data_IF_076082606988
#
_entry.id   IF_076082606988
#
_cell.length_a   1.000
_cell.length_b   1.000
_cell.length_c   1.000
_cell.angle_alpha   90.00
_cell.angle_beta   90.00
_cell.angle_gamma   90.00
#
_symmetry.space_group_name_H-M   'P 1'
#
loop_
_entity.id
_entity.type
_entity.pdbx_description
1 polymer ?
#
# COMPACT_ATOMS: atom_id res chain seq x y z
N UNK A 1 -11.47 9.56 36.87
CA UNK A 1 -10.49 9.83 36.08
C UNK A 1 -9.92 8.18 35.68
N UNK A 2 -9.22 7.54 36.59
CA UNK A 2 -8.66 6.10 35.70
C UNK A 2 -9.65 5.05 34.76
N UNK A 3 -10.66 5.09 34.83
CA UNK A 3 -11.46 4.53 34.24
C UNK A 3 -11.55 5.60 32.66
N UNK A 4 -11.49 6.77 32.75
CA UNK A 4 -11.72 7.74 31.27
C UNK A 4 -10.01 7.66 30.76
N UNK A 5 -9.58 7.08 31.13
CA UNK A 5 -7.90 7.02 30.57
C UNK A 5 -7.79 5.52 30.15
N UNK A 6 -8.62 4.47 30.80
CA UNK A 6 -8.47 3.25 30.42
C UNK A 6 -9.46 3.01 28.94
N UNK A 7 -10.35 4.28 28.89
CA UNK A 7 -11.67 4.01 27.89
C UNK A 7 -10.27 4.58 26.69
N UNK A 8 -9.97 5.67 26.96
CA UNK A 8 -9.09 6.35 26.03
C UNK A 8 -8.27 5.33 25.51
N UNK A 9 -7.52 4.56 25.91
CA UNK A 9 -6.60 3.54 25.70
C UNK A 9 -7.10 2.11 25.06
N UNK A 10 -8.69 2.34 25.31
CA UNK A 10 -9.19 1.00 24.83
C UNK A 10 -9.46 1.83 23.25
N UNK A 11 -10.13 3.08 23.10
CA UNK A 11 -10.58 3.08 22.11
C UNK A 11 -9.01 3.55 20.84
N UNK A 12 -7.83 3.79 21.40
CA UNK A 12 -6.68 3.62 20.97
C UNK A 12 -6.59 2.62 19.89
N UNK A 13 -6.49 1.23 20.94
CA UNK A 13 -6.62 -0.18 20.85
C UNK A 13 -7.34 -0.53 19.44
N UNK A 14 -8.45 -0.36 19.92
CA UNK A 14 -9.35 -0.52 18.57
C UNK A 14 -9.11 0.58 17.56
N UNK A 15 -8.97 1.50 17.11
CA UNK A 15 -8.62 2.25 16.39
C UNK A 15 -7.13 1.81 15.44
N UNK A 16 -6.21 0.88 16.40
CA UNK A 16 -4.92 0.48 15.50
C UNK A 16 -5.42 -0.85 15.25
N UNK A 17 -6.50 -1.70 15.45
CA UNK A 17 -7.04 -2.94 15.01
C UNK A 17 -7.94 -2.24 13.77
N UNK A 18 -8.54 -0.79 13.55
CA UNK A 18 -9.27 -1.13 12.68
C UNK A 18 -7.83 -0.42 11.22
N UNK A 19 -7.32 0.45 11.63
CA UNK A 19 -5.88 0.43 10.77
C UNK A 19 -5.38 -0.53 9.92
N UNK A 20 -4.97 -2.02 11.02
CA UNK A 20 -4.95 -3.08 10.59
C UNK A 20 -5.20 -3.59 8.97
N UNK A 21 -7.04 -3.49 9.59
CA UNK A 21 -7.58 -4.44 8.77
C UNK A 21 -7.73 -3.53 7.01
N UNK A 22 -7.82 -2.15 7.71
CA UNK A 22 -7.85 -1.16 6.33
C UNK A 22 -6.85 -1.46 5.51
N UNK A 23 -5.45 -1.60 6.09
CA UNK A 23 -3.97 -1.48 5.51
C UNK A 23 -4.23 -3.04 4.80
N UNK A 24 -4.59 -4.52 5.85
CA UNK A 24 -4.89 -5.52 5.18
C UNK A 24 -5.89 -5.73 4.10
N UNK A 25 -6.85 -4.94 3.73
CA UNK A 25 -7.80 -4.72 2.92
C UNK A 25 -7.67 -3.84 1.72
N UNK A 26 -6.42 -3.23 1.55
CA UNK A 26 -5.87 -2.43 0.92
C UNK A 26 -7.47 -1.18 0.65
N UNK A 27 -8.00 -0.52 1.82
CA UNK A 27 -8.66 0.11 1.77
C UNK A 27 -7.61 1.56 1.94
N UNK A 28 -7.21 2.04 1.11
CA UNK A 28 -6.21 3.06 2.09
C UNK A 28 -6.17 4.61 2.00
N UNK A 29 -7.76 4.66 1.00
CA UNK A 29 -8.79 5.95 1.23
C UNK A 29 -9.01 6.32 2.42
N UNK A 30 -9.25 5.19 3.90
CA UNK A 30 -9.46 5.46 4.68
C UNK A 30 -8.04 5.65 5.54
N UNK A 31 -7.15 5.85 5.56
CA UNK A 31 -5.91 5.95 6.52
C UNK A 31 -5.91 7.83 6.63
N UNK A 32 -6.23 8.31 5.98
CA UNK A 32 -6.25 10.22 6.21
C UNK A 32 -6.82 10.52 7.69
N UNK A 33 -8.35 9.66 7.71
CA UNK A 33 -8.90 9.79 9.23
C UNK A 33 -8.58 9.29 9.81
N UNK A 34 -8.38 8.00 9.79
CA UNK A 34 -7.33 7.42 10.91
C UNK A 34 -6.70 7.86 10.86
N UNK A 35 -5.47 8.79 10.63
CA UNK A 35 -4.15 9.56 11.13
C UNK A 35 -4.93 10.50 11.83
N UNK A 36 -6.07 11.20 11.12
CA UNK A 36 -6.27 12.81 11.97
C UNK A 36 -6.91 12.34 13.45
N UNK A 37 -8.13 10.70 13.61
CA UNK A 37 -8.33 10.31 14.78
C UNK A 37 -7.43 9.85 15.39
N UNK A 38 -6.71 9.56 15.37
CA UNK A 38 -4.86 9.08 16.05
C UNK A 38 -4.88 10.34 16.86
N UNK A 39 -4.35 11.18 15.80
CA UNK A 39 -3.38 12.70 16.39
C UNK A 39 -4.44 13.41 17.51
N UNK A 40 -5.84 13.50 17.94
CA UNK A 40 -6.80 13.85 18.62
C UNK A 40 -6.81 12.54 19.87
N UNK A 41 -6.54 11.14 19.51
CA UNK A 41 -6.74 10.81 20.89
C UNK A 41 -5.19 10.46 21.57
N UNK A 42 -4.24 10.69 20.51
CA UNK A 42 -2.83 10.98 21.38
C UNK A 42 -2.63 12.09 21.95
N UNK A 43 -3.51 13.63 21.92
CA UNK A 43 -3.45 14.38 22.69
C UNK A 43 -4.27 14.41 23.73
N UNK A 44 -5.23 13.52 23.65
CA UNK A 44 -6.08 13.49 25.27
C UNK A 44 -5.30 12.59 25.85
N UNK A 45 -3.94 11.55 25.60
CA UNK A 45 -3.57 10.52 26.30
C UNK A 45 -2.31 11.12 26.31
N UNK A 46 -1.68 12.77 26.18
CA UNK A 46 -0.44 12.96 26.22
C UNK A 46 -0.12 12.89 28.05
N UNK A 47 -0.84 13.10 28.85
CA UNK A 47 -0.63 12.82 30.38
C UNK A 47 -0.28 11.30 30.88
N UNK A 48 -0.61 10.22 30.14
CA UNK A 48 -1.08 9.12 30.18
C UNK A 48 0.70 8.49 30.65
N UNK A 49 0.91 7.76 31.56
CA UNK A 49 2.48 7.00 31.97
C UNK A 49 2.26 6.44 30.76
N UNK A 50 3.64 5.91 30.19
CA UNK A 50 4.09 5.46 28.86
C UNK A 50 4.05 3.67 28.95
N UNK A 51 4.33 3.50 30.50
CA UNK A 51 3.58 1.83 30.87
C UNK A 51 2.17 1.63 30.42
N UNK A 52 1.62 2.23 30.65
CA UNK A 52 0.13 2.03 30.10
C UNK A 52 -0.35 1.77 28.40
N UNK A 53 0.60 2.52 27.90
CA UNK A 53 0.42 2.36 26.61
C UNK A 53 1.50 1.61 25.78
N UNK A 54 1.88 0.48 26.56
CA UNK A 54 2.89 -0.24 25.97
C UNK A 54 2.35 -1.47 24.87
N UNK A 55 1.12 -1.88 25.22
CA UNK A 55 0.53 -2.92 24.09
C UNK A 55 0.07 -1.96 22.96
N UNK A 56 -0.67 -0.55 22.96
CA UNK A 56 -0.58 0.52 22.02
C UNK A 56 0.35 0.49 20.94
N UNK A 57 1.57 0.87 21.47
CA UNK A 57 3.07 0.63 21.04
C UNK A 57 3.59 0.01 20.18
N UNK A 58 3.31 -1.40 21.16
CA UNK A 58 3.62 -2.12 20.02
C UNK A 58 2.44 -2.73 18.86
N UNK A 59 1.28 -2.66 19.25
CA UNK A 59 -0.08 -2.61 17.98
C UNK A 59 0.54 -1.56 17.10
N UNK A 60 0.84 -0.51 17.21
CA UNK A 60 1.53 0.76 16.52
C UNK A 60 2.52 -0.01 15.68
N UNK A 61 3.62 0.13 16.30
CA UNK A 61 4.83 -1.07 15.32
C UNK A 61 4.77 -1.83 14.53
N UNK A 62 3.93 -2.37 15.26
CA UNK A 62 3.51 -3.98 13.75
C UNK A 62 2.87 -3.35 12.86
N UNK A 63 1.92 -2.21 13.00
CA UNK A 63 0.82 -1.61 12.24
C UNK A 63 1.76 -0.89 10.62
N UNK A 64 2.86 -0.44 11.32
CA UNK A 64 3.77 0.45 10.66
C UNK A 64 4.69 -0.09 9.59
N UNK A 65 5.18 -1.63 10.59
CA UNK A 65 5.55 -2.69 9.76
C UNK A 65 5.16 -3.19 8.44
N UNK A 66 3.56 -3.79 8.13
CA UNK A 66 2.73 -4.38 7.70
C UNK A 66 2.31 -2.88 6.68
N UNK A 67 2.55 -1.52 7.18
CA UNK A 67 2.13 -0.53 5.88
C UNK A 67 3.09 -0.63 4.64
N UNK A 68 4.22 -0.46 5.72
CA UNK A 68 5.50 -0.35 4.92
C UNK A 68 5.84 -1.41 3.75
N UNK A 69 5.28 -3.12 4.34
CA UNK A 69 5.29 -4.39 3.61
C UNK A 69 4.43 -3.99 1.94
N UNK A 70 3.17 -3.49 2.51
CA UNK A 70 2.29 -2.84 1.41
C UNK A 70 2.82 -1.78 0.20
N UNK A 71 3.47 -0.96 1.07
CA UNK A 71 4.22 0.26 0.02
C UNK A 71 4.73 -0.30 -1.03
N UNK A 72 5.85 -1.23 0.00
CA UNK A 72 6.77 -2.18 -1.22
C UNK A 72 6.13 -3.16 -2.25
N UNK A 73 4.82 -4.10 -1.85
CA UNK A 73 3.78 -5.15 -2.56
C UNK A 73 3.41 -3.81 -3.78
N UNK A 74 2.58 -3.04 -3.80
CA UNK A 74 2.06 -1.58 -4.55
C UNK A 74 3.32 -1.41 -5.39
N UNK A 75 4.71 -1.03 -5.28
CA UNK A 75 5.53 -0.67 -6.12
C UNK A 75 6.11 -1.53 -6.70
N UNK A 76 6.30 -2.90 -6.70
CA UNK A 76 6.71 -4.18 -7.15
C UNK A 76 5.26 -4.48 -8.20
N UNK A 77 4.13 -4.27 -7.99
CA UNK A 77 3.17 -4.76 -8.81
C UNK A 77 3.29 -3.43 -9.58
N UNK A 78 3.79 -2.19 -9.71
CA UNK A 78 3.94 -1.23 -10.33
C UNK A 78 4.66 -1.30 -11.29
N UNK A 79 6.05 -1.80 -10.74
CA UNK A 79 6.89 -2.05 -11.80
C UNK A 79 7.16 -3.03 -12.76
N UNK A 80 6.04 -4.40 -12.34
CA UNK A 80 5.69 -5.21 -13.15
C UNK A 80 4.64 -4.98 -14.22
N UNK A 81 3.79 -4.41 -14.29
CA UNK A 81 3.34 -3.69 -14.97
C UNK A 81 3.60 -2.87 -16.25
N UNK A 82 4.84 -2.10 -15.71
CA UNK A 82 5.48 -1.17 -16.53
C UNK A 82 6.45 -2.10 -17.15
N UNK A 83 6.48 -3.35 -17.23
CA UNK A 83 7.20 -4.25 -17.95
C UNK A 83 6.64 -4.87 -19.20
N UNK A 84 5.77 -5.51 -18.67
CA UNK A 84 4.59 -6.06 -19.63
C UNK A 84 3.89 -5.09 -19.94
N UNK A 85 3.85 -3.69 -20.25
CA UNK A 85 3.44 -2.61 -21.12
C UNK A 85 4.64 -2.42 -21.76
N UNK A 86 5.56 -2.08 -21.59
CA UNK A 86 7.08 -2.33 -22.59
C UNK A 86 7.29 -3.11 -23.28
N UNK A 87 6.94 -4.84 -22.64
CA UNK A 87 7.15 -5.79 -24.05
C UNK A 87 5.70 -5.44 -24.53
N UNK A 88 4.59 -5.20 -24.23
CA UNK A 88 3.54 -5.50 -25.63
C UNK A 88 3.77 -4.19 -26.54
N UNK A 89 4.81 -3.32 -26.16
CA UNK A 89 4.90 -2.13 -27.29
C UNK A 89 6.08 -2.64 -28.56
N UNK A 90 6.77 -3.53 -28.05
CA UNK A 90 7.86 -3.72 -29.14
C UNK A 90 8.24 -5.57 -28.42
N UNK A 91 7.70 -6.54 -29.72
CA UNK A 91 8.17 -7.69 -29.50
C UNK A 91 9.69 -7.84 -30.17
N UNK A 92 10.90 -7.54 -29.68
CA UNK A 92 11.87 -7.98 -29.94
C UNK A 92 12.21 -8.75 -30.35
N UNK A 93 12.14 -9.50 -31.97
CA UNK A 93 12.62 -10.60 -32.37
C UNK A 93 13.92 -10.60 -33.10
N UNK A 94 14.58 -11.76 -32.64
CA UNK A 94 16.40 -11.83 -33.05
C UNK A 94 15.78 -12.48 -34.79
N UNK A 95 16.39 -11.78 -35.80
CA UNK A 95 16.48 -12.49 -36.91
C UNK A 95 17.24 -13.90 -37.39
N UNK A 96 17.53 -14.51 -38.02
CA UNK A 96 18.51 -15.83 -38.40
C UNK A 96 19.86 -14.98 -37.92
N UNK A 97 20.68 -13.97 -38.08
CA UNK A 97 21.65 -13.62 -38.78
C UNK A 97 22.09 -13.03 -36.75
N UNK A 98 21.08 -12.96 -35.73
CA UNK A 98 21.23 -12.55 -34.44
C UNK A 98 20.98 -11.26 -34.43
N UNK A 99 20.39 -10.13 -35.41
CA UNK A 99 20.19 -8.95 -35.38
C UNK A 99 18.73 -8.49 -34.61
N UNK A 100 18.29 -7.71 -33.37
CA UNK A 100 17.29 -7.43 -33.23
C UNK A 100 16.05 -6.94 -33.79
N UNK A 101 15.17 -6.93 -34.20
CA UNK A 101 14.02 -6.84 -35.05
C UNK A 101 13.03 -6.40 -33.54
N UNK A 102 13.07 -4.82 -33.49
CA UNK A 102 11.76 -4.41 -33.00
C UNK A 102 10.55 -4.59 -33.93
N UNK A 103 9.94 -5.84 -33.51
CA UNK A 103 8.42 -6.26 -34.41
C UNK A 103 7.44 -5.03 -33.38
N UNK A 104 6.96 -4.04 -34.24
CA UNK A 104 5.54 -2.95 -33.39
C UNK A 104 4.28 -3.60 -33.99
N UNK A 105 3.15 -3.85 -33.71
CA UNK A 105 1.96 -4.08 -34.12
C UNK A 105 1.98 -2.98 -35.41
N UNK A 106 2.15 -2.88 -36.39
CA UNK A 106 2.21 -2.34 -37.29
C UNK A 106 0.33 -1.75 -37.56
N UNK A 107 -0.38 -0.93 -37.76
CA UNK A 107 -1.74 -0.23 -37.70
C UNK A 107 -1.74 -1.46 -39.05
N UNK A 108 -3.36 -2.39 -39.44
CA UNK A 108 -3.31 -3.33 -40.25
C UNK A 108 -3.82 -2.07 -41.71
N UNK A 109 -3.16 -2.26 -42.39
CA UNK A 109 -3.33 -2.11 -43.77
C UNK A 109 -2.91 -3.69 -44.53
N UNK A 110 -4.92 -3.92 -44.58
CA UNK A 110 -4.90 -4.99 -45.10
C UNK A 110 -5.02 -4.62 -46.51
N UNK A 111 -4.48 -5.02 -47.33
CA UNK A 111 -4.29 -4.47 -48.95
C UNK A 111 -5.47 -5.92 -49.40
N UNK A 112 -6.53 -5.61 -49.94
CA UNK A 112 -7.43 -5.75 -50.65
C UNK A 112 -6.83 -6.88 -51.82
N UNK A 113 -6.82 -7.83 -52.55
CA UNK A 113 -6.61 -8.42 -53.20
C UNK A 113 -7.66 -9.34 -54.16
N UNK A 114 -7.30 -8.12 -55.25
CA UNK A 114 -8.69 -8.54 -56.11
C UNK A 114 -8.60 -9.94 -56.87
#
# INVERSE_FOLDING_TARGET
MQNETEDRIARLIDLLRLEKDVIRNAEFAALPDLVSRKEVLMEELKCTPARLLLAAQEMAIENQRLLDAAIKGVRSVQARLAEIREASKSYTSYDQHGKARKISPEGGSVERRA
#
